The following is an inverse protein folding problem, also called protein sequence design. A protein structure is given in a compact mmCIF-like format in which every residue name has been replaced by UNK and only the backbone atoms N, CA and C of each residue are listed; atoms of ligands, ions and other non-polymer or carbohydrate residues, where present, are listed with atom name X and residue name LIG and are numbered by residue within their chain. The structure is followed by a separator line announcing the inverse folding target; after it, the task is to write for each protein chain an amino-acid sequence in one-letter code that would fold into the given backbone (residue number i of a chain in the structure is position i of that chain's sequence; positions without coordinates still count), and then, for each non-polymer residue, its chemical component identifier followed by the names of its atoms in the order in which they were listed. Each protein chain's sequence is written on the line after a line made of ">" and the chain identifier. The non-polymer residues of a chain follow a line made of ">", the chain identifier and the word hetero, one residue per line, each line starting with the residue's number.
data_IF_946250172167
#
_entry.id   IF_946250172167
#
_cell.length_a   1.000
_cell.length_b   1.000
_cell.length_c   1.000
_cell.angle_alpha   90.00
_cell.angle_beta   90.00
_cell.angle_gamma   90.00
#
_symmetry.space_group_name_H-M   'P 1'
#
loop_
_entity.id
_entity.type
_entity.pdbx_description
1 polymer ?
#
# COMPACT_ATOMS: atom_id res chain seq x y z
N UNK A 1 17.67 1.64 3.33
CA UNK A 1 18.00 0.63 3.46
C UNK A 1 19.31 -0.22 3.20
N UNK A 2 20.12 0.32 2.07
CA UNK A 2 21.27 -0.06 1.59
C UNK A 2 22.01 0.18 2.99
N UNK A 3 22.34 1.48 3.60
CA UNK A 3 22.76 1.49 4.61
C UNK A 3 23.07 1.09 5.98
N UNK A 4 21.75 0.03 5.57
CA UNK A 4 21.52 -0.86 6.90
C UNK A 4 21.75 -2.32 6.49
N UNK A 5 22.42 -2.15 5.71
CA UNK A 5 22.96 -3.79 5.27
C UNK A 5 22.19 -4.54 3.97
N UNK A 6 21.06 -3.86 3.60
CA UNK A 6 20.39 -4.74 3.12
C UNK A 6 20.76 -5.00 1.47
N UNK A 7 20.32 -6.00 0.71
CA UNK A 7 21.36 -6.18 -0.51
C UNK A 7 19.96 -6.36 -1.28
N UNK A 8 20.06 -5.19 -2.66
CA UNK A 8 19.16 -5.64 -3.62
C UNK A 8 19.75 -6.67 -4.49
N UNK A 9 18.71 -7.56 -4.94
CA UNK A 9 18.62 -8.93 -5.43
C UNK A 9 18.12 -8.89 -6.78
N UNK A 10 17.09 -7.68 -7.01
CA UNK A 10 16.56 -7.20 -8.07
C UNK A 10 15.38 -6.00 -8.20
N UNK A 11 14.85 -6.28 -9.69
CA UNK A 11 14.01 -5.48 -9.84
C UNK A 11 12.76 -6.27 -10.25
N UNK A 12 10.83 -5.61 -9.78
CA UNK A 12 10.00 -6.47 -10.03
C UNK A 12 8.80 -5.77 -10.51
N UNK A 13 8.32 -6.58 -11.23
CA UNK A 13 7.56 -6.03 -12.90
C UNK A 13 6.38 -5.62 -11.82
N UNK A 14 6.15 -4.08 -12.98
CA UNK A 14 4.85 -3.12 -12.07
C UNK A 14 3.62 -2.93 -13.45
N UNK A 15 2.52 -2.39 -13.57
CA UNK A 15 2.35 -1.71 -14.56
C UNK A 15 2.81 -0.35 -15.26
N UNK A 16 2.39 -0.70 -16.24
CA UNK A 16 2.88 0.71 -17.18
C UNK A 16 2.85 2.70 -15.85
N UNK A 17 3.64 3.22 -16.10
CA UNK A 17 3.83 4.30 -15.16
C UNK A 17 2.83 3.86 -13.68
N UNK A 18 2.98 2.62 -12.50
CA UNK A 18 2.15 2.48 -12.04
C UNK A 18 0.57 2.84 -11.52
N UNK A 19 0.26 3.14 -12.66
CA UNK A 19 -1.03 3.55 -12.66
C UNK A 19 -2.05 2.38 -13.32
N UNK A 20 -2.04 0.81 -12.82
CA UNK A 20 -2.83 0.11 -13.05
C UNK A 20 -3.31 -0.67 -11.50
N UNK A 21 -4.36 -1.71 -11.35
CA UNK A 21 -4.44 -2.28 -10.20
C UNK A 21 -4.42 -3.81 -10.79
N UNK A 22 -3.44 -4.21 -12.18
CA UNK A 22 -3.45 -5.46 -12.36
C UNK A 22 -1.65 -5.38 -13.09
N UNK A 23 -1.00 -6.02 -12.72
CA UNK A 23 0.69 -6.09 -12.94
C UNK A 23 1.08 -6.66 -14.35
N UNK A 24 0.80 -5.90 -15.19
CA UNK A 24 0.52 -6.09 -16.91
C UNK A 24 1.57 -5.24 -17.38
N UNK A 25 2.25 -5.10 -18.58
CA UNK A 25 2.79 -4.59 -19.69
C UNK A 25 3.75 -4.89 -20.43
N UNK A 26 3.12 -3.80 -21.60
CA UNK A 26 4.27 -4.43 -22.70
C UNK A 26 5.56 -4.96 -23.08
N UNK A 27 6.48 -4.60 -22.31
CA UNK A 27 8.05 -4.65 -21.88
C UNK A 27 7.80 -6.06 -21.66
N UNK A 28 7.29 -6.28 -20.31
CA UNK A 28 7.64 -8.14 -19.69
C UNK A 28 6.49 -8.54 -19.17
N UNK A 29 5.01 -8.13 -20.15
CA UNK A 29 4.34 -9.38 -19.90
C UNK A 29 3.35 -9.25 -18.46
N UNK A 30 2.76 -10.11 -18.10
CA UNK A 30 1.88 -10.19 -17.39
C UNK A 30 2.58 -10.85 -16.13
N UNK A 31 2.71 -10.31 -14.79
CA UNK A 31 2.91 -10.82 -13.36
C UNK A 31 1.62 -11.58 -13.03
N UNK A 32 1.77 -12.92 -12.56
CA UNK A 32 0.75 -13.85 -12.25
C UNK A 32 0.74 -14.10 -10.61
N UNK A 33 -0.72 -13.93 -10.46
CA UNK A 33 -0.94 -14.44 -8.91
C UNK A 33 -0.11 -15.77 -8.64
N UNK A 34 0.57 -16.10 -7.48
CA UNK A 34 1.10 -16.90 -6.81
C UNK A 34 0.40 -18.36 -6.79
N UNK A 35 -0.71 -18.03 -6.40
CA UNK A 35 -2.12 -19.15 -5.64
C UNK A 35 -2.98 -19.45 -6.92
N UNK A 36 -2.75 -18.54 -8.16
CA UNK A 36 -4.18 -19.19 -9.31
C UNK A 36 -3.71 -17.96 -10.26
N UNK A 37 -3.47 -18.52 -11.25
CA UNK A 37 -2.79 -17.79 -12.52
C UNK A 37 -3.61 -17.11 -13.29
N UNK A 38 -5.19 -17.48 -12.89
CA UNK A 38 -6.36 -16.85 -13.43
C UNK A 38 -6.78 -15.63 -12.76
N UNK A 39 -6.35 -15.17 -11.44
CA UNK A 39 -6.28 -14.16 -11.02
C UNK A 39 -5.02 -13.06 -10.89
N UNK A 40 -5.63 -11.93 -10.64
CA UNK A 40 -4.24 -11.09 -10.49
C UNK A 40 -3.24 -11.40 -9.18
N UNK A 41 -2.09 -10.64 -9.04
CA UNK A 41 -1.41 -10.40 -8.58
C UNK A 41 -1.53 -8.98 -7.33
N UNK A 42 -2.86 -8.60 -7.68
CA UNK A 42 -2.77 -6.85 -7.73
C UNK A 42 -1.70 -5.98 -8.28
N UNK A 43 -2.15 -4.65 -7.98
CA UNK A 43 -1.04 -3.41 -8.60
C UNK A 43 -1.30 -2.62 -7.60
N UNK A 44 -0.17 -1.22 -8.02
CA UNK A 44 0.87 -1.68 -9.14
C UNK A 44 2.45 -2.46 -7.89
N UNK A 45 2.86 -2.71 -7.11
CA UNK A 45 3.60 -3.42 -6.65
C UNK A 45 3.46 -5.12 -6.76
N UNK A 46 2.43 -5.56 -7.86
CA UNK A 46 2.05 -7.10 -8.17
C UNK A 46 3.64 -7.75 -8.41
N UNK A 47 4.19 -7.50 -8.72
CA UNK A 47 5.70 -8.22 -9.00
C UNK A 47 6.55 -8.52 -7.70
N UNK A 48 6.45 -7.84 -6.98
CA UNK A 48 7.01 -7.38 -5.81
C UNK A 48 6.29 -8.44 -4.80
N UNK A 49 4.91 -8.37 -4.72
CA UNK A 49 4.24 -9.28 -3.92
C UNK A 49 4.20 -10.57 -4.32
N UNK A 50 4.16 -10.75 -5.61
CA UNK A 50 4.38 -12.31 -6.28
C UNK A 50 5.54 -12.65 -5.77
N UNK A 51 7.39 -12.11 -5.78
CA UNK A 51 8.09 -12.51 -5.63
C UNK A 51 8.47 -12.74 -3.82
N UNK A 52 7.85 -11.72 -3.08
CA UNK A 52 7.68 -12.13 -1.64
C UNK A 52 6.47 -13.68 -1.21
N UNK A 53 5.56 -14.08 -1.62
CA UNK A 53 4.97 -14.72 -1.50
C UNK A 53 5.44 -15.89 -2.29
N UNK A 54 6.17 -15.71 -3.12
CA UNK A 54 6.92 -17.42 -3.16
C UNK A 54 8.26 -17.55 -2.09
N UNK A 55 8.72 -16.77 -1.62
CA UNK A 55 10.04 -16.51 -1.12
C UNK A 55 10.56 -16.15 -1.90
N UNK A 56 10.75 -15.48 -2.88
CA UNK A 56 12.08 -15.16 -4.19
C UNK A 56 12.69 -14.39 -3.20
N UNK A 57 12.20 -13.08 -2.11
CA UNK A 57 12.66 -12.18 -1.10
C UNK A 57 12.08 -12.54 0.15
N UNK A 58 12.64 -11.90 1.42
CA UNK A 58 12.15 -11.68 2.62
C UNK A 58 11.09 -10.46 3.01
N UNK A 59 11.76 -9.47 2.02
CA UNK A 59 11.23 -8.30 2.35
C UNK A 59 11.58 -7.13 0.71
N UNK A 60 10.62 -6.56 0.65
CA UNK A 60 10.49 -5.57 -0.76
C UNK A 60 10.03 -4.23 -0.27
N UNK A 61 10.64 -3.48 -1.36
CA UNK A 61 9.32 -2.10 -1.61
C UNK A 61 9.00 -1.71 -2.56
N UNK A 62 7.87 -1.40 -2.40
CA UNK A 62 6.62 -0.98 -3.29
C UNK A 62 5.89 0.47 -2.85
N UNK A 63 5.67 1.27 -3.39
CA UNK A 63 5.00 2.73 -3.12
C UNK A 63 2.99 2.45 -3.14
N UNK A 64 2.61 3.53 -2.74
CA UNK A 64 1.15 3.82 -2.93
C UNK A 64 0.30 4.82 -2.66
N UNK A 65 -0.23 5.09 -3.40
CA UNK A 65 -0.92 6.45 -3.84
C UNK A 65 -2.46 5.70 -3.89
N UNK A 66 -2.82 4.88 -4.49
CA UNK A 66 -4.23 4.30 -4.79
C UNK A 66 -4.59 3.00 -4.05
N UNK A 67 -3.69 2.69 -3.52
CA UNK A 67 -3.52 0.72 -3.27
C UNK A 67 -2.80 0.28 -3.54
N UNK A 68 -1.69 0.60 -3.91
CA UNK A 68 -0.65 0.06 -4.56
C UNK A 68 0.76 -1.09 -3.81
N UNK A 69 0.36 -0.92 -2.72
CA UNK A 69 1.15 -1.34 -1.65
C UNK A 69 0.04 -2.74 -1.12
N UNK A 70 -1.46 -2.05 -1.04
CA UNK A 70 -2.14 -2.66 0.23
C UNK A 70 -3.00 -3.55 -0.69
N UNK A 71 -3.30 -3.70 -1.69
CA UNK A 71 -4.17 -4.27 -2.85
C UNK A 71 -3.36 -5.74 -3.40
N UNK A 72 -1.76 -5.33 -3.60
CA UNK A 72 -1.34 -6.68 -4.33
C UNK A 72 -0.84 -7.33 -2.92
N UNK A 73 -0.22 -6.78 -1.50
CA UNK A 73 -0.61 -7.62 -0.79
C UNK A 73 -2.00 -8.23 -0.17
N UNK A 74 -3.09 -7.84 -0.26
CA UNK A 74 -4.38 -8.46 -0.52
C UNK A 74 -4.61 -9.76 -1.47
N UNK A 75 -4.16 -9.15 -2.47
CA UNK A 75 -4.21 -10.55 -3.90
C UNK A 75 -3.50 -11.29 -3.62
N UNK A 76 -2.20 -11.13 -2.65
CA UNK A 76 -0.83 -12.44 -2.94
C UNK A 76 -0.81 -13.09 -1.20
N UNK A 77 -1.35 -12.56 -0.47
CA UNK A 77 -1.42 -13.13 1.05
C UNK A 77 -0.62 -12.63 1.53
N UNK A 78 0.24 -11.61 1.87
CA UNK A 78 1.48 -11.32 2.34
C UNK A 78 0.74 -9.78 3.30
N UNK A 79 1.87 -8.83 4.07
CA UNK A 79 1.44 -7.83 4.74
C UNK A 79 2.37 -6.72 4.09
N UNK A 80 1.68 -5.80 4.30
CA UNK A 80 2.51 -4.22 3.55
C UNK A 80 2.08 -3.62 5.15
N UNK A 81 2.22 -2.46 4.82
CA UNK A 81 1.77 -1.04 5.07
C UNK A 81 1.80 0.34 4.27
N UNK A 82 0.97 1.01 3.98
CA UNK A 82 0.94 2.17 3.84
C UNK A 82 1.28 3.23 5.29
N UNK A 83 2.68 3.93 5.12
CA UNK A 83 2.94 4.70 5.92
C UNK A 83 2.15 6.39 5.66
N UNK A 84 1.74 6.63 6.56
CA UNK A 84 1.67 7.93 6.78
C UNK A 84 2.58 8.93 6.04
N UNK A 85 2.30 9.70 5.02
CA UNK A 85 2.72 10.74 4.42
C UNK A 85 3.91 11.75 4.71
N UNK A 86 4.97 11.26 4.42
CA UNK A 86 6.26 12.22 5.23
C UNK A 86 6.76 11.77 6.19
N UNK A 87 6.38 9.93 6.31
CA UNK A 87 6.89 9.41 7.38
C UNK A 87 8.46 8.43 6.64
N UNK A 88 8.28 7.88 5.82
CA UNK A 88 9.22 7.56 4.55
C UNK A 88 9.44 8.43 3.95
N UNK A 89 10.46 9.37 3.64
CA UNK A 89 10.97 10.22 2.56
C UNK A 89 10.50 9.70 1.30
N UNK A 90 9.86 10.31 0.21
CA UNK A 90 9.32 10.27 -1.26
C UNK A 90 10.51 10.94 -1.98
N UNK A 91 11.68 10.93 -2.35
CA UNK A 91 12.82 11.28 -2.83
C UNK A 91 12.72 10.50 -4.22
N UNK A 92 11.83 11.05 -5.61
CA UNK A 92 11.83 10.34 -6.49
C UNK A 92 12.22 11.34 -7.77
N UNK A 93 12.77 10.52 -8.33
CA UNK A 93 13.72 11.74 -9.65
C UNK A 93 13.22 10.62 -10.96
N UNK A 94 13.24 11.61 -12.11
CA UNK A 94 13.15 11.50 -13.41
C UNK A 94 11.08 12.04 -13.45
N UNK A 95 10.65 11.16 -13.94
CA UNK A 95 9.04 11.11 -14.19
C UNK A 95 8.34 11.70 -13.21
N UNK A 96 8.75 10.73 -12.31
CA UNK A 96 8.31 11.04 -10.84
C UNK A 96 8.82 12.30 -9.73
N UNK A 97 9.59 13.21 -10.38
CA UNK A 97 9.75 14.05 -9.89
C UNK A 97 8.34 15.42 -9.69
N UNK A 98 7.63 15.39 -10.84
CA UNK A 98 6.53 16.49 -10.87
C UNK A 98 5.10 15.64 -10.92
N UNK A 99 4.89 14.70 -10.18
CA UNK A 99 3.49 14.23 -10.42
C UNK A 99 1.96 14.65 -9.86
N UNK A 100 2.36 16.17 -9.81
CA UNK A 100 1.32 17.05 -8.90
C UNK A 100 0.39 16.37 -8.20
N UNK A 101 -1.20 16.61 -8.77
CA UNK A 101 -2.06 16.62 -7.85
C UNK A 101 -1.45 14.86 -6.90
N UNK A 102 -1.10 13.87 -7.65
CA UNK A 102 -1.01 12.73 -7.03
C UNK A 102 0.36 12.82 -5.68
N UNK A 103 1.34 13.72 -5.85
CA UNK A 103 2.45 14.00 -4.89
C UNK A 103 2.38 13.74 -3.26
N UNK A 104 1.18 14.34 -3.14
CA UNK A 104 0.98 14.60 -1.52
C UNK A 104 0.22 13.19 -1.05
N UNK A 105 -0.45 12.08 -2.53
CA UNK A 105 -1.16 11.00 -1.91
C UNK A 105 -0.06 9.68 -1.91
N UNK A 106 0.77 9.59 -2.50
CA UNK A 106 1.99 8.92 -2.86
C UNK A 106 2.98 9.06 -1.87
N UNK A 107 3.08 7.49 -1.24
CA UNK A 107 4.38 7.10 -0.08
C UNK A 107 4.60 5.81 -0.22
N UNK A 108 5.91 5.63 -0.36
CA UNK A 108 6.60 4.09 -0.20
C UNK A 108 6.61 3.29 1.08
N UNK A 109 7.08 2.10 1.17
CA UNK A 109 6.52 1.15 2.11
C UNK A 109 7.45 -0.02 2.07
N UNK A 110 7.64 -1.11 2.99
CA UNK A 110 7.57 -2.75 3.16
C UNK A 110 6.82 -3.03 2.76
N UNK A 111 6.88 -4.33 2.00
CA UNK A 111 6.25 -5.08 2.10
C UNK A 111 6.98 -6.80 2.24
N UNK A 112 6.33 -7.71 2.92
CA UNK A 112 6.87 -9.07 3.22
C UNK A 112 6.02 -9.85 3.69
N UNK A 113 5.91 -11.22 4.08
CA UNK A 113 5.17 -12.04 5.06
C UNK A 113 4.91 -12.16 5.90
N UNK A 114 5.89 -11.24 6.81
CA UNK A 114 5.09 -11.16 8.28
C UNK A 114 4.89 -10.05 8.90
N UNK A 115 4.91 -9.42 9.72
CA UNK A 115 4.43 -7.92 10.37
C UNK A 115 5.90 -7.37 10.82
N UNK A 116 6.54 -8.20 11.60
CA UNK A 116 7.91 -8.25 12.59
C UNK A 116 8.76 -7.89 11.12
N UNK A 117 8.74 -8.46 10.45
CA UNK A 117 9.52 -7.86 8.91
C UNK A 117 9.33 -6.44 8.23
N UNK A 118 8.08 -6.20 8.26
CA UNK A 118 7.18 -4.75 7.89
C UNK A 118 7.78 -3.55 9.09
N UNK A 119 7.79 -3.96 10.47
CA UNK A 119 8.10 -3.00 11.30
C UNK A 119 9.73 -2.85 11.18
N UNK A 120 10.61 -3.61 11.08
CA UNK A 120 11.66 -3.86 10.94
C UNK A 120 12.34 -2.65 9.64
N UNK A 121 11.35 -3.12 8.34
CA UNK A 121 11.41 -2.12 7.30
C UNK A 121 11.37 -1.09 7.34
N UNK A 122 10.38 -0.16 8.22
CA UNK A 122 9.50 0.81 8.42
C UNK A 122 10.96 1.80 9.30
N UNK A 123 10.99 0.90 10.35
CA UNK A 123 12.12 1.12 11.37
C UNK A 123 13.58 1.72 10.58
N UNK A 124 13.75 1.40 9.68
CA UNK A 124 14.91 2.23 8.49
C UNK A 124 14.96 2.10 7.26
N UNK A 125 13.33 2.43 7.00
CA UNK A 125 12.83 3.97 6.24
C UNK A 125 12.20 5.00 6.46
N UNK A 126 11.94 5.00 8.46
CA UNK A 126 11.38 6.20 8.85
C UNK A 126 12.40 6.98 8.97
N UNK A 127 12.11 8.24 8.75
CA UNK A 127 13.29 9.42 9.67
C UNK A 127 12.64 10.58 8.14
N UNK A 128 13.82 11.72 8.45
CA UNK A 128 13.88 12.82 7.44
C UNK A 128 14.96 12.95 6.36
N UNK A 129 14.59 13.01 4.97
CA UNK A 129 15.60 13.42 4.16
C UNK A 129 16.07 15.04 3.54
N UNK A 130 16.90 15.67 3.68
CA UNK A 130 17.03 16.95 3.07
C UNK A 130 17.14 17.28 1.87
N UNK A 131 16.21 16.06 0.67
CA UNK A 131 15.65 16.21 -0.60
C UNK A 131 14.05 16.05 -0.26
N UNK A 132 13.55 16.01 0.69
CA UNK A 132 12.27 15.64 0.97
C UNK A 132 11.35 16.39 1.84
N UNK A 133 10.73 17.67 1.68
CA UNK A 133 10.56 19.10 2.90
C UNK A 133 9.83 18.10 3.42
N UNK A 134 8.73 17.40 3.24
CA UNK A 134 7.39 16.81 3.70
C UNK A 134 8.10 15.45 5.06
N UNK A 135 8.98 15.37 4.66
CA UNK A 135 9.98 14.42 5.48
C UNK A 135 10.23 14.61 6.94
N UNK A 136 9.57 13.92 8.14
CA UNK A 136 9.27 14.47 9.14
C UNK A 136 10.12 12.75 9.92
N UNK A 137 11.08 13.45 11.16
CA UNK A 137 11.68 12.67 12.10
C UNK A 137 10.75 12.61 13.64
N UNK A 138 10.29 11.66 13.33
CA UNK A 138 9.12 11.09 14.52
C UNK A 138 9.02 10.04 15.12
N UNK A 139 9.20 9.23 16.60
CA UNK A 139 9.44 8.23 16.75
C UNK A 139 8.42 7.05 16.22
N UNK A 140 8.91 5.67 16.03
CA UNK A 140 7.71 5.34 15.51
C UNK A 140 6.75 4.41 16.53
N UNK A 141 7.47 4.43 17.82
CA UNK A 141 7.16 3.85 19.16
C UNK A 141 6.22 5.40 19.72
N UNK A 142 4.98 5.06 20.30
CA UNK A 142 4.74 6.38 21.32
C UNK A 142 4.17 5.89 22.86
N UNK A 143 3.34 6.82 22.91
CA UNK A 143 2.94 6.09 24.70
C UNK A 143 1.70 5.16 24.02
N UNK A 144 1.71 4.14 24.45
CA UNK A 144 0.44 3.21 24.04
C UNK A 144 -0.75 3.21 24.71
N UNK A 145 -2.16 3.55 24.15
CA UNK A 145 -3.33 3.98 25.12
C UNK A 145 -4.04 2.35 25.97
N UNK A 146 -3.86 3.08 27.04
CA UNK A 146 -4.72 2.00 27.84
C UNK A 146 -5.40 0.83 27.42
N UNK A 147 -6.17 1.61 26.16
CA UNK A 147 -7.33 0.57 25.67
C UNK A 147 -7.46 0.73 24.04
N UNK A 148 -7.43 -0.22 23.37
CA UNK A 148 -7.29 0.22 22.01
C UNK A 148 -8.80 -0.30 21.10
N UNK A 149 -8.94 0.51 20.39
CA UNK A 149 -10.57 0.84 19.94
C UNK A 149 -10.36 0.55 17.98
N UNK A 150 -11.31 0.02 17.89
CA UNK A 150 -11.47 -0.58 16.47
C UNK A 150 -12.86 -0.22 15.87
N UNK A 151 -12.76 0.48 15.08
CA UNK A 151 -14.22 0.53 14.32
C UNK A 151 -14.32 -0.13 13.10
N UNK A 152 -15.09 -1.20 12.98
CA UNK A 152 -15.66 -1.93 11.73
C UNK A 152 -16.79 -1.06 10.80
N UNK A 153 -16.13 -1.59 9.49
CA UNK A 153 -16.95 -1.06 8.27
C UNK A 153 -17.19 -1.92 8.23
N UNK A 154 -18.67 -2.01 7.47
CA UNK A 154 -19.33 -3.36 6.96
C UNK A 154 -19.92 -2.93 5.42
N UNK A 155 -20.73 -1.89 5.64
CA UNK A 155 -21.10 -1.08 4.44
C UNK A 155 -20.80 0.16 4.14
N UNK A 156 -20.66 0.24 3.24
CA UNK A 156 -20.63 1.49 2.19
C UNK A 156 -21.61 2.09 1.17
N UNK A 157 -21.97 3.24 1.53
CA UNK A 157 -23.33 3.40 0.73
C UNK A 157 -22.99 3.39 -0.78
N UNK A 158 -23.50 2.83 -1.22
CA UNK A 158 -23.64 2.90 -3.08
C UNK A 158 -22.75 1.73 -3.44
N UNK A 159 -21.79 0.98 -2.67
CA UNK A 159 -21.12 0.09 -2.91
C UNK A 159 -21.42 -1.41 -1.96
N UNK A 160 -21.96 -2.11 -2.99
CA UNK A 160 -22.01 -3.78 -2.11
C UNK A 160 -20.68 -3.84 -2.57
N UNK A 161 -20.63 -4.82 -0.80
CA UNK A 161 -19.52 -5.78 -0.54
C UNK A 161 -19.57 -7.04 -0.91
N UNK A 162 -18.61 -7.95 -1.38
CA UNK A 162 -18.95 -9.22 -1.71
C UNK A 162 -18.91 -9.82 -0.21
N UNK A 163 -20.05 -10.64 -0.30
CA UNK A 163 -20.11 -11.85 1.62
C UNK A 163 -18.84 -12.30 1.85
N UNK A 164 -18.31 -12.16 1.51
CA UNK A 164 -16.81 -12.80 1.73
C UNK A 164 -15.98 -11.84 2.27
N UNK A 165 -16.18 -10.70 1.55
CA UNK A 165 -15.65 -9.31 2.66
C UNK A 165 -15.82 -9.29 3.71
N UNK A 166 -17.30 -8.92 3.74
CA UNK A 166 -17.77 -8.57 4.69
C UNK A 166 -17.89 -9.58 5.82
N UNK A 167 -17.43 -11.36 5.83
CA UNK A 167 -16.97 -12.23 6.56
C UNK A 167 -16.26 -11.66 6.97
N UNK A 168 -14.70 -11.79 6.56
CA UNK A 168 -13.04 -11.32 6.57
C UNK A 168 -13.13 -10.50 7.81
N UNK A 169 -13.79 -9.30 7.81
CA UNK A 169 -14.21 -8.14 8.28
C UNK A 169 -15.03 -8.56 9.70
N UNK A 170 -15.66 -9.20 9.99
CA UNK A 170 -16.25 -9.91 11.10
C UNK A 170 -14.96 -10.70 11.32
N UNK A 171 -14.30 -11.27 11.54
CA UNK A 171 -13.56 -12.51 11.76
C UNK A 171 -12.12 -11.41 12.20
N UNK A 172 -11.86 -10.32 11.18
CA UNK A 172 -10.82 -9.22 12.59
C UNK A 172 -11.38 -8.93 13.18
N UNK A 173 -13.06 -8.32 13.35
CA UNK A 173 -13.44 -7.77 14.20
C UNK A 173 -13.31 -8.46 15.70
N UNK A 174 -13.78 -10.02 15.18
CA UNK A 174 -13.76 -11.02 16.68
C UNK A 174 -12.81 -11.32 17.19
N UNK A 175 -11.51 -11.28 16.06
CA UNK A 175 -9.98 -11.57 16.33
C UNK A 175 -9.32 -10.14 17.68
N UNK A 176 -9.75 -9.24 16.98
CA UNK A 176 -9.36 -7.93 17.77
C UNK A 176 -9.97 -8.02 18.91
N UNK A 177 -11.93 -8.14 19.55
CA UNK A 177 -12.20 -8.27 20.30
C UNK A 177 -11.71 -9.19 21.38
N UNK A 178 -10.98 -10.51 21.14
CA UNK A 178 -10.58 -11.17 22.02
C UNK A 178 -9.17 -11.46 22.11
N UNK A 179 -8.22 -10.07 21.84
CA UNK A 179 -7.21 -9.69 22.24
C UNK A 179 -7.62 -8.36 23.04
N UNK A 180 -8.63 -8.58 23.11
CA UNK A 180 -8.75 -7.03 24.68
C UNK A 180 -9.01 -5.55 24.01
N UNK A 181 -9.50 -5.36 22.92
CA UNK A 181 -9.80 -4.15 22.19
C UNK A 181 -11.24 -4.15 21.89
N UNK A 182 -11.62 -2.68 21.87
CA UNK A 182 -12.89 -2.19 22.04
C UNK A 182 -13.48 -1.58 20.93
N UNK A 183 -14.26 -3.02 20.14
CA UNK A 183 -14.99 -3.38 18.66
C UNK A 183 -15.91 -2.70 18.97
N UNK A 184 -16.71 -1.18 17.86
CA UNK A 184 -17.70 -0.95 17.73
C UNK A 184 -17.72 -1.26 15.77
N UNK A 185 -18.84 -1.24 15.82
CA UNK A 185 -19.40 -1.44 14.59
C UNK A 185 -19.90 -0.11 13.94
N UNK A 186 -19.41 0.74 12.82
CA UNK A 186 -20.47 2.10 12.90
C UNK A 186 -20.03 1.85 11.01
N UNK A 187 -20.72 3.22 10.81
CA UNK A 187 -21.09 3.39 9.48
C UNK A 187 -19.67 4.50 9.16
N UNK A 188 -19.46 4.30 8.12
CA UNK A 188 -18.32 5.08 7.51
C UNK A 188 -18.97 6.31 7.14
N UNK A 189 -18.34 7.58 7.39
CA UNK A 189 -18.58 8.58 6.95
C UNK A 189 -18.31 8.79 5.58
N UNK A 190 -19.28 9.30 4.56
CA UNK A 190 -18.82 9.62 3.16
C UNK A 190 -17.98 9.30 2.29
N UNK A 191 -17.85 7.81 2.48
CA UNK A 191 -17.09 6.75 1.78
C UNK A 191 -17.23 7.24 0.50
N UNK A 192 -18.92 7.53 0.04
CA UNK A 192 -19.45 7.41 -1.43
C UNK A 192 -18.77 8.54 -2.09
N UNK A 193 -18.19 9.87 -1.37
CA UNK A 193 -17.87 10.75 -2.21
C UNK A 193 -16.19 10.59 -2.33
N UNK A 194 -15.60 10.02 -1.61
CA UNK A 194 -14.49 10.41 -1.23
C UNK A 194 -14.13 9.13 -3.05
N UNK A 195 -15.08 8.08 -3.31
CA UNK A 195 -14.53 7.47 -4.43
C UNK A 195 -14.65 8.29 -6.23
N UNK A 196 -15.28 9.68 -5.70
CA UNK A 196 -15.92 10.36 -6.87
C UNK A 196 -14.54 11.25 -6.97
N UNK A 197 -14.16 12.01 -5.67
CA UNK A 197 -13.04 12.76 -5.58
C UNK A 197 -11.38 13.02 -5.80
N UNK A 198 -11.24 11.01 -5.40
CA UNK A 198 -10.44 10.30 -6.21
C UNK A 198 -10.31 10.20 -7.34
N UNK A 199 -11.53 10.07 -7.80
CA UNK A 199 -11.55 9.44 -9.60
C UNK A 199 -10.95 10.49 -9.92
N UNK A 200 -11.25 12.13 -9.90
CA UNK A 200 -11.14 13.56 -10.58
C UNK A 200 -9.55 13.55 -10.21
N UNK A 201 -8.90 13.05 -8.67
CA UNK A 201 -7.50 13.36 -8.55
C UNK A 201 -6.52 12.26 -9.33
N UNK A 202 -7.18 11.16 -9.89
CA UNK A 202 -6.30 10.09 -10.39
C UNK A 202 -6.09 10.53 -11.84
N UNK A 203 -7.14 10.59 -12.38
CA UNK A 203 -7.90 11.36 -13.73
C UNK A 203 -6.66 12.63 -14.24
N UNK A 204 -6.69 14.01 -13.35
CA UNK A 204 -5.92 14.96 -13.08
C UNK A 204 -4.54 14.76 -13.05
N UNK A 205 -3.97 14.38 -12.19
CA UNK A 205 -2.82 14.11 -12.18
C UNK A 205 -2.10 13.08 -13.10
N UNK A 206 -3.05 11.76 -14.03
CA UNK A 206 -2.80 10.56 -14.92
C UNK A 206 -2.74 12.16 -16.02
N UNK A 207 -3.05 12.74 -16.38
CA UNK A 207 -2.89 13.60 -17.68
C UNK A 207 -1.98 14.89 -17.12
N UNK A 208 -1.53 15.06 -15.87
CA UNK A 208 -0.26 15.77 -15.94
C UNK A 208 1.47 15.03 -15.98
N UNK A 209 1.43 13.51 -15.65
CA UNK A 209 2.37 12.19 -16.58
C UNK A 209 2.40 12.02 -17.62
N UNK A 210 1.27 12.75 -18.80
CA UNK A 210 0.89 12.25 -20.45
C UNK A 210 2.14 12.81 -21.03
N UNK A 211 3.43 12.49 -22.05
CA UNK A 211 4.39 13.34 -22.41
C UNK A 211 3.32 14.69 -23.44
N UNK A 212 4.35 15.53 -22.45
CA UNK A 212 3.46 16.85 -23.69
C UNK A 212 4.17 16.95 -24.92
N UNK A 213 3.08 16.96 -26.31
CA UNK A 213 3.98 16.70 -27.38
C UNK A 213 4.39 18.02 -27.53
#
# INVERSE_FOLDING_TARGET
>A
MLNAGAIPIGRTNLPEMGLRLDTDNPLRGRTFNPWNKKLTPGGSSGGEAAAIATGMSPIGLGNDVGGSLRNPAYCCGISSIKPTIGRVPGVHSGAMENIGLIAPFLTDGPMARKVEDIKAGLSILAGRHIDDPNSVDVPLEGKMPEKFKAALVKEIDGIELPPATVKEIEEAGKILSENGWDVEEVKAPELDKVFDMWGVILVEGGMELAPKE
#
